data_IF_421181277537
#
_entry.id   IF_421181277537
#
_cell.length_a   1.000
_cell.length_b   1.000
_cell.length_c   1.000
_cell.angle_alpha   90.00
_cell.angle_beta   90.00
_cell.angle_gamma   90.00
#
_symmetry.space_group_name_H-M   'P 1'
#
loop_
_entity.id
_entity.type
_entity.pdbx_description
1 polymer ?
#
# COMPACT_ATOMS: atom_id res chain seq x y z
N UNK A 1 29.68 -85.68 -17.40
CA UNK A 1 29.04 -86.06 -18.53
C UNK A 1 27.66 -85.98 -17.42
N UNK A 2 26.52 -84.94 -17.73
CA UNK A 2 25.31 -84.91 -17.04
C UNK A 2 24.85 -86.05 -15.53
N UNK A 3 24.23 -84.02 -14.64
CA UNK A 3 23.03 -84.58 -13.97
C UNK A 3 22.55 -83.73 -13.78
N UNK A 4 21.37 -83.58 -14.28
CA UNK A 4 20.40 -82.54 -14.64
C UNK A 4 19.39 -82.10 -12.90
N UNK A 5 18.10 -81.39 -13.17
CA UNK A 5 17.09 -81.21 -11.97
C UNK A 5 17.25 -80.56 -10.96
N UNK A 6 16.73 -79.49 -10.69
CA UNK A 6 15.05 -78.81 -11.27
C UNK A 6 14.76 -77.69 -10.94
N UNK A 7 13.47 -77.05 -11.62
CA UNK A 7 13.02 -75.84 -11.39
C UNK A 7 11.59 -75.85 -9.92
N UNK A 8 12.21 -74.95 -9.38
CA UNK A 8 10.44 -74.01 -8.88
C UNK A 8 10.55 -72.84 -9.13
N UNK A 9 9.25 -72.05 -9.64
CA UNK A 9 8.28 -70.56 -9.74
C UNK A 9 7.36 -70.54 -8.95
N UNK A 10 7.29 -69.01 -8.62
CA UNK A 10 6.07 -69.06 -7.69
C UNK A 10 6.08 -66.95 -7.94
N UNK A 11 5.84 -66.21 -8.44
CA UNK A 11 4.24 -66.01 -8.57
C UNK A 11 3.83 -64.93 -7.40
N UNK A 12 4.00 -63.88 -7.84
CA UNK A 12 3.14 -62.55 -7.57
C UNK A 12 3.08 -61.55 -6.17
N UNK A 13 3.15 -59.98 -6.41
CA UNK A 13 2.12 -59.41 -5.92
C UNK A 13 2.30 -58.43 -4.55
N UNK A 14 1.52 -57.23 -4.41
CA UNK A 14 2.37 -56.02 -4.18
C UNK A 14 2.27 -55.82 -2.85
N UNK A 15 3.45 -55.28 -1.82
CA UNK A 15 3.70 -54.92 -0.64
C UNK A 15 2.46 -53.44 -0.69
N UNK A 16 1.68 -53.16 0.38
CA UNK A 16 0.91 -52.10 0.68
C UNK A 16 2.01 -51.65 2.01
N UNK A 17 2.07 -50.15 1.83
CA UNK A 17 2.48 -49.48 2.91
C UNK A 17 1.66 -48.40 3.50
N UNK A 18 0.98 -48.76 4.57
CA UNK A 18 -0.04 -47.57 5.60
C UNK A 18 1.54 -47.07 6.94
N UNK A 19 0.62 -45.80 6.91
CA UNK A 19 1.41 -44.70 7.99
C UNK A 19 2.48 -44.44 8.66
N UNK A 20 3.24 -43.46 8.48
CA UNK A 20 3.21 -43.11 9.22
C UNK A 20 2.89 -41.14 9.58
N UNK A 21 2.11 -41.12 10.93
CA UNK A 21 1.78 -39.45 10.98
C UNK A 21 3.04 -38.93 11.81
N UNK A 22 3.52 -37.95 11.00
CA UNK A 22 4.41 -36.82 11.62
C UNK A 22 3.39 -36.09 12.33
N UNK A 23 3.61 -35.58 13.77
CA UNK A 23 3.03 -34.67 14.17
C UNK A 23 3.87 -33.44 14.36
N UNK A 24 3.53 -32.50 13.92
CA UNK A 24 3.76 -30.74 14.12
C UNK A 24 4.54 -30.31 14.74
N UNK A 25 5.16 -29.32 14.25
CA UNK A 25 5.60 -27.94 15.12
C UNK A 25 6.35 -26.88 13.89
N UNK A 26 5.02 -26.13 13.75
CA UNK A 26 5.47 -25.01 12.63
C UNK A 26 5.92 -24.34 13.56
N UNK A 27 6.93 -23.03 13.81
CA UNK A 27 7.29 -22.12 14.73
C UNK A 27 5.70 -21.24 14.23
N UNK A 28 4.98 -20.92 15.06
CA UNK A 28 4.25 -19.95 15.34
C UNK A 28 4.80 -18.65 15.46
N UNK A 29 5.35 -17.84 14.55
CA UNK A 29 5.90 -16.51 14.66
C UNK A 29 6.32 -15.43 13.75
N UNK A 30 6.56 -15.61 12.40
CA UNK A 30 7.06 -15.04 11.18
C UNK A 30 5.66 -14.26 10.59
N UNK A 31 4.67 -15.04 10.42
CA UNK A 31 3.43 -15.04 9.80
C UNK A 31 2.43 -13.85 9.91
N UNK A 32 2.50 -13.59 10.84
CA UNK A 32 1.61 -12.72 11.87
C UNK A 32 2.18 -11.02 11.22
N UNK A 33 3.09 -10.80 11.77
CA UNK A 33 3.49 -9.47 11.82
C UNK A 33 3.87 -9.01 9.98
N UNK A 34 4.12 -9.93 9.48
CA UNK A 34 4.21 -9.82 8.01
C UNK A 34 2.70 -9.03 7.57
N UNK A 35 1.49 -9.85 7.44
CA UNK A 35 0.16 -9.80 7.12
C UNK A 35 -0.06 -8.37 7.80
N UNK A 36 0.26 -8.36 9.12
CA UNK A 36 -0.76 -7.45 9.67
C UNK A 36 0.21 -6.00 9.37
N UNK A 37 1.71 -6.16 8.87
CA UNK A 37 2.56 -4.88 8.28
C UNK A 37 1.47 -4.48 7.07
N UNK A 38 1.42 -6.06 6.46
CA UNK A 38 0.94 -5.40 5.15
C UNK A 38 -0.45 -5.36 5.09
N UNK A 39 -1.26 -5.38 5.98
CA UNK A 39 -2.78 -5.15 5.74
C UNK A 39 -3.39 -3.62 6.16
N UNK A 40 -2.12 -2.92 7.40
CA UNK A 40 -1.84 -2.29 7.86
C UNK A 40 -1.65 -0.86 6.67
N UNK A 41 -0.78 -1.32 5.42
CA UNK A 41 0.06 -0.39 4.25
C UNK A 41 -1.36 -0.55 3.50
N UNK A 42 -2.08 -1.86 3.06
CA UNK A 42 -3.67 -1.43 2.60
C UNK A 42 -4.09 -0.30 3.30
N UNK A 43 -4.78 -0.74 4.58
CA UNK A 43 -5.37 0.78 4.85
C UNK A 43 -4.71 2.13 4.56
N UNK A 44 -3.59 2.26 4.98
CA UNK A 44 -2.97 3.77 4.42
C UNK A 44 -3.01 3.94 3.69
N UNK A 45 -2.79 3.07 2.32
CA UNK A 45 -2.84 3.48 0.69
C UNK A 45 -4.73 3.70 0.18
N UNK A 46 -5.41 3.15 1.13
CA UNK A 46 -7.12 3.45 0.84
C UNK A 46 -7.47 4.53 1.69
N UNK A 47 -6.45 5.18 2.69
CA UNK A 47 -7.06 6.34 3.06
C UNK A 47 -6.51 6.92 2.16
N UNK A 48 -4.97 7.35 2.26
CA UNK A 48 -4.46 8.32 1.05
C UNK A 48 -4.98 8.55 -0.10
N UNK A 49 -5.79 7.35 -0.81
CA UNK A 49 -6.59 7.25 -1.54
C UNK A 49 -7.93 8.25 -1.88
N UNK A 50 -8.36 7.88 -0.74
CA UNK A 50 -10.40 7.91 -0.65
C UNK A 50 -10.04 9.76 -0.18
N UNK A 51 -8.62 10.33 0.49
CA UNK A 51 -8.66 11.48 0.94
C UNK A 51 -8.42 12.52 -0.38
N UNK A 52 -7.35 11.96 -1.47
CA UNK A 52 -6.69 12.88 -2.34
C UNK A 52 -8.29 12.59 -3.50
N UNK A 53 -8.95 11.64 -4.02
CA UNK A 53 -10.15 11.69 -4.67
C UNK A 53 -11.35 12.36 -4.31
N UNK A 54 -11.45 12.47 -3.34
CA UNK A 54 -12.31 13.39 -2.35
C UNK A 54 -12.18 14.73 -2.70
N UNK A 55 -11.08 15.19 -2.38
CA UNK A 55 -10.52 16.66 -2.34
C UNK A 55 -10.79 16.79 -3.79
N UNK A 56 -9.71 16.45 -4.64
CA UNK A 56 -9.63 16.36 -6.11
C UNK A 56 -11.19 16.69 -6.50
N UNK A 57 -12.12 15.60 -5.95
CA UNK A 57 -13.69 15.60 -6.76
C UNK A 57 -14.53 16.81 -5.72
N UNK A 58 -13.97 17.28 -4.60
CA UNK A 58 -14.70 18.43 -3.90
C UNK A 58 -14.41 19.57 -4.99
N UNK A 59 -12.95 19.53 -5.08
CA UNK A 59 -12.25 21.25 -5.77
C UNK A 59 -12.89 21.33 -6.89
N UNK A 60 -13.28 20.34 -8.39
CA UNK A 60 -13.85 19.96 -9.36
C UNK A 60 -15.69 20.55 -9.46
N UNK A 61 -15.87 19.80 -8.27
CA UNK A 61 -17.43 19.49 -8.57
C UNK A 61 -17.95 20.41 -7.48
N UNK A 62 -17.52 21.08 -6.12
CA UNK A 62 -18.32 21.37 -5.06
C UNK A 62 -18.77 20.63 -4.47
N UNK A 63 -18.72 19.52 -4.31
CA UNK A 63 -19.62 18.26 -4.17
C UNK A 63 -18.90 17.23 -3.34
N UNK A 64 -19.19 16.30 -2.50
CA UNK A 64 -18.66 15.48 -1.60
C UNK A 64 -19.60 14.26 -2.36
N UNK A 65 -19.54 13.58 -3.62
CA UNK A 65 -19.96 12.95 -4.39
C UNK A 65 -20.50 11.55 -3.62
N UNK A 66 -19.39 11.20 -2.70
CA UNK A 66 -19.63 9.94 -2.05
C UNK A 66 -19.53 10.25 -0.56
N UNK A 67 -20.29 11.13 -0.32
CA UNK A 67 -20.63 11.91 1.11
C UNK A 67 -20.96 10.66 2.17
N UNK A 68 -20.06 10.60 2.71
CA UNK A 68 -19.88 9.63 4.18
C UNK A 68 -21.05 9.86 5.41
N UNK A 69 -21.63 10.88 5.27
CA UNK A 69 -22.93 11.30 6.26
C UNK A 69 -22.27 12.65 6.53
N UNK A 70 -21.43 13.56 6.25
CA UNK A 70 -21.43 15.05 6.62
C UNK A 70 -22.57 15.30 6.30
N UNK A 71 -22.76 16.15 7.44
CA UNK A 71 -23.28 17.44 6.72
C UNK A 71 -23.22 18.96 6.47
N UNK A 72 -24.20 19.72 6.20
CA UNK A 72 -23.69 21.56 5.77
C UNK A 72 -22.44 21.89 6.82
N UNK A 73 -22.96 21.59 8.00
CA UNK A 73 -21.88 22.19 9.27
C UNK A 73 -20.94 22.03 9.83
N UNK A 74 -20.77 20.80 9.17
CA UNK A 74 -19.37 20.07 9.67
C UNK A 74 -18.78 19.76 7.90
N UNK A 75 -18.73 20.34 7.03
CA UNK A 75 -18.41 20.20 5.95
C UNK A 75 -16.80 20.74 5.88
N UNK A 76 -17.11 22.03 5.84
CA UNK A 76 -15.58 23.05 6.12
C UNK A 76 -14.78 22.37 7.24
N UNK A 77 -15.32 22.22 8.70
CA UNK A 77 -14.18 21.08 9.46
C UNK A 77 -13.45 19.83 8.68
N UNK A 78 -14.25 18.94 7.91
CA UNK A 78 -13.95 18.07 7.53
C UNK A 78 -13.34 17.94 6.38
N UNK A 79 -13.54 18.98 5.73
CA UNK A 79 -12.61 19.12 4.24
C UNK A 79 -11.02 19.35 4.66
N UNK A 80 -11.33 20.48 5.87
CA UNK A 80 -9.71 20.70 6.72
C UNK A 80 -9.04 19.65 7.11
N UNK A 81 -9.41 19.03 7.88
CA UNK A 81 -9.03 17.81 8.63
C UNK A 81 -8.37 16.78 7.11
N UNK A 82 -9.34 16.27 5.94
CA UNK A 82 -8.54 15.71 4.80
C UNK A 82 -7.46 16.75 4.08
N UNK A 83 -7.72 17.94 3.79
CA UNK A 83 -6.63 18.58 4.06
C UNK A 83 -5.40 18.38 4.58
N UNK A 84 -5.17 18.67 5.69
CA UNK A 84 -4.61 18.43 6.66
C UNK A 84 -3.71 16.77 6.62
N UNK A 85 -4.75 15.77 6.53
CA UNK A 85 -3.89 14.23 6.30
C UNK A 85 -3.18 14.11 5.00
N UNK A 86 -4.19 15.16 4.09
CA UNK A 86 -3.53 14.45 2.52
C UNK A 86 -1.84 15.60 2.73
N UNK A 87 -1.38 16.59 3.37
CA UNK A 87 -0.16 17.00 3.60
C UNK A 87 0.89 16.20 4.00
N UNK A 88 -0.06 15.61 5.55
CA UNK A 88 0.89 15.01 6.13
C UNK A 88 1.17 13.42 5.09
N UNK A 89 0.53 12.49 4.90
CA UNK A 89 0.89 11.44 3.80
C UNK A 89 1.76 12.11 2.52
N UNK A 90 1.64 13.48 2.19
CA UNK A 90 2.85 13.91 0.72
C UNK A 90 3.81 14.73 1.00
N UNK A 91 3.79 14.70 2.69
CA UNK A 91 4.90 16.33 2.75
C UNK A 91 5.75 15.87 2.31
N UNK A 92 6.68 14.38 1.76
CA UNK A 92 8.15 13.89 0.92
C UNK A 92 7.87 14.15 -0.19
N UNK A 93 6.99 13.98 -0.96
CA UNK A 93 6.52 14.16 -2.71
C UNK A 93 5.29 14.50 -3.20
N UNK A 94 5.03 16.00 -2.70
CA UNK A 94 4.30 16.82 -3.31
C UNK A 94 4.70 17.94 -4.27
N UNK A 95 3.90 18.78 -4.42
CA UNK A 95 4.92 19.59 -5.54
C UNK A 95 5.14 20.27 -4.47
N UNK A 96 5.66 20.79 -3.32
CA UNK A 96 6.23 21.68 -2.78
C UNK A 96 7.78 20.83 -1.84
N UNK A 97 7.67 19.22 -2.09
CA UNK A 97 9.09 18.77 -2.09
C UNK A 97 10.06 19.14 -2.21
N UNK A 98 11.31 19.00 -1.35
CA UNK A 98 12.35 18.41 -2.18
C UNK A 98 13.01 18.19 -3.78
N UNK A 99 11.91 16.67 -3.32
CA UNK A 99 11.62 15.84 -4.89
C UNK A 99 11.17 16.63 -5.93
N UNK A 100 10.48 17.02 -5.35
CA UNK A 100 9.70 18.08 -7.00
C UNK A 100 10.30 19.08 -6.92
N UNK A 101 10.96 19.93 -6.72
CA UNK A 101 11.93 21.30 -6.84
C UNK A 101 12.86 20.66 -7.56
N UNK A 102 13.46 19.31 -7.11
CA UNK A 102 14.68 19.10 -7.94
C UNK A 102 13.77 18.19 -9.17
N UNK A 103 13.36 18.03 -9.14
CA UNK A 103 12.67 17.38 -10.51
C UNK A 103 12.24 18.16 -11.40
N UNK A 104 11.87 19.68 -11.04
CA UNK A 104 11.64 20.08 -12.14
C UNK A 104 12.25 21.40 -12.18
N UNK A 105 13.05 21.31 -11.56
CA UNK A 105 14.62 22.59 -12.04
C UNK A 105 14.45 22.48 -13.27
N UNK A 106 14.87 23.65 -13.94
CA UNK A 106 15.69 24.16 -15.33
C UNK A 106 16.81 23.83 -15.19
N UNK A 107 17.71 24.33 -14.32
CA UNK A 107 18.99 23.97 -13.95
C UNK A 107 19.96 22.32 -14.35
N UNK A 108 18.87 21.68 -13.81
CA UNK A 108 19.30 20.35 -13.78
C UNK A 108 18.84 19.43 -15.50
N UNK A 109 18.32 20.30 -16.33
CA UNK A 109 18.30 20.06 -17.63
C UNK A 109 18.95 19.28 -18.86
N UNK A 110 20.06 19.47 -18.31
CA UNK A 110 21.24 18.19 -18.55
C UNK A 110 21.85 16.90 -18.23
N UNK A 111 21.42 16.75 -17.34
CA UNK A 111 20.84 15.15 -16.64
C UNK A 111 19.53 14.79 -17.67
N UNK A 112 19.68 13.20 -17.69
CA UNK A 112 18.83 12.23 -18.50
C UNK A 112 17.27 11.99 -17.36
N UNK A 113 16.37 11.80 -17.80
CA UNK A 113 15.25 11.89 -17.28
C UNK A 113 15.07 11.07 -16.18
N UNK A 114 15.74 9.60 -16.30
CA UNK A 114 16.35 8.77 -15.50
C UNK A 114 17.10 9.03 -14.19
N UNK A 115 18.41 9.73 -14.80
CA UNK A 115 19.49 10.77 -13.71
C UNK A 115 18.41 11.09 -12.42
N UNK A 116 17.71 12.32 -13.25
CA UNK A 116 16.83 12.99 -12.52
C UNK A 116 15.99 12.26 -11.72
N UNK A 117 14.89 11.42 -12.06
CA UNK A 117 13.94 10.90 -11.29
C UNK A 117 14.35 10.01 -10.39
N UNK A 118 15.75 9.41 -10.30
CA UNK A 118 16.73 8.91 -9.10
C UNK A 118 17.12 9.36 -8.47
N UNK A 119 17.91 10.78 -8.52
CA UNK A 119 18.14 11.47 -7.34
C UNK A 119 17.16 12.50 -6.80
N UNK A 120 16.25 12.34 -8.15
CA UNK A 120 14.59 13.06 -6.80
C UNK A 120 13.91 12.21 -5.84
N UNK A 121 13.91 10.95 -6.37
CA UNK A 121 13.27 10.14 -5.27
C UNK A 121 14.08 9.82 -4.27
N UNK A 122 15.78 9.61 -4.60
CA UNK A 122 16.61 9.67 -3.01
C UNK A 122 16.26 10.67 -1.97
N UNK A 123 15.79 11.82 -2.26
CA UNK A 123 15.13 12.89 -1.23
C UNK A 123 14.05 12.26 -0.20
N UNK A 124 13.60 11.15 -0.54
CA UNK A 124 12.53 10.59 0.13
C UNK A 124 13.21 9.75 1.16
N UNK A 125 12.69 9.56 2.53
CA UNK A 125 12.93 8.64 3.75
C UNK A 125 12.97 7.34 2.83
N UNK A 126 14.00 6.50 3.64
CA UNK A 126 14.16 5.54 3.59
C UNK A 126 12.90 4.25 3.60
N UNK A 127 12.97 3.41 2.59
CA UNK A 127 11.41 2.22 2.54
C UNK A 127 10.83 2.31 3.84
N UNK A 128 11.73 1.80 4.60
CA UNK A 128 11.06 1.33 6.25
C UNK A 128 10.65 2.72 6.83
N UNK A 129 11.14 3.91 6.72
CA UNK A 129 11.04 4.86 7.37
C UNK A 129 9.99 5.67 6.93
N UNK A 130 9.17 5.77 5.31
CA UNK A 130 8.14 5.85 4.69
C UNK A 130 6.89 5.26 5.27
N UNK A 131 6.87 3.96 5.44
CA UNK A 131 6.09 2.64 5.78
C UNK A 131 5.60 3.31 7.13
N UNK A 132 6.89 3.09 8.16
CA UNK A 132 6.24 3.06 9.48
C UNK A 132 5.49 4.95 9.38
N UNK A 133 6.00 6.01 8.65
CA UNK A 133 5.24 7.13 8.94
C UNK A 133 3.63 7.26 8.37
N UNK A 134 3.71 6.47 7.19
CA UNK A 134 2.28 6.32 6.38
C UNK A 134 1.42 5.58 7.47
N UNK A 135 1.61 4.57 8.59
CA UNK A 135 1.03 3.53 9.19
C UNK A 135 0.55 4.51 10.38
N UNK A 136 1.60 5.37 10.74
CA UNK A 136 1.36 6.43 11.96
C UNK A 136 0.32 7.56 11.68
N UNK A 137 0.43 7.93 10.56
CA UNK A 137 -0.55 9.06 9.74
C UNK A 137 -2.33 8.32 9.40
N UNK A 138 -2.19 7.14 8.83
CA UNK A 138 -3.50 6.60 8.92
C UNK A 138 -3.71 6.20 10.19
N UNK A 139 -3.09 5.86 11.40
CA UNK A 139 -3.90 5.33 12.23
C UNK A 139 -4.33 6.86 13.01
N UNK A 140 -3.81 8.09 12.67
CA UNK A 140 -3.75 9.06 13.30
C UNK A 140 -5.33 9.66 12.26
N UNK A 141 -5.28 9.28 11.09
CA UNK A 141 -6.60 10.06 10.29
C UNK A 141 -8.17 9.13 10.92
N UNK A 142 -7.78 7.65 11.00
CA UNK A 142 -8.65 7.31 11.68
C UNK A 142 -9.27 7.77 12.83
N UNK A 143 -8.15 7.35 14.26
CA UNK A 143 -8.68 8.33 15.30
C UNK A 143 -9.63 9.45 15.71
N UNK A 144 -8.61 10.49 14.27
CA UNK A 144 -9.52 11.48 14.56
C UNK A 144 -10.21 11.39 13.91
N UNK A 145 -10.73 10.97 12.68
CA UNK A 145 -12.32 10.70 12.20
C UNK A 145 -13.04 10.30 12.95
N UNK A 146 -13.13 9.53 14.09
CA UNK A 146 -13.94 8.29 14.73
C UNK A 146 -13.37 9.72 15.84
N UNK A 147 -13.07 10.43 16.59
CA UNK A 147 -13.26 11.42 17.83
C UNK A 147 -13.75 13.09 17.52
N UNK A 148 -13.35 13.10 16.12
CA UNK A 148 -13.64 14.32 15.50
C UNK A 148 -16.06 14.69 15.10
N UNK A 149 -16.19 12.96 14.44
CA UNK A 149 -17.23 12.83 13.40
C UNK A 149 -17.94 11.70 13.97
N UNK A 150 -17.39 10.77 14.88
CA UNK A 150 -17.92 9.52 15.12
C UNK A 150 -17.75 8.59 14.62
N UNK A 151 -17.49 7.20 14.80
CA UNK A 151 -17.48 5.95 14.75
C UNK A 151 -19.09 5.10 13.08
N UNK A 152 -19.63 5.93 13.19
CA UNK A 152 -20.67 6.18 12.31
C UNK A 152 -19.93 6.47 10.79
N UNK A 153 -19.23 7.67 10.78
CA UNK A 153 -18.61 8.54 9.33
C UNK A 153 -17.33 7.61 9.47
N UNK A 154 -16.49 7.44 10.01
CA UNK A 154 -15.58 6.48 10.04
C UNK A 154 -15.44 5.09 9.44
N UNK A 155 -17.00 4.23 9.60
CA UNK A 155 -17.32 2.98 8.92
C UNK A 155 -17.62 3.80 7.47
N UNK A 156 -18.51 4.71 7.45
CA UNK A 156 -18.97 5.39 6.17
C UNK A 156 -17.74 4.97 5.37
N UNK A 157 -16.78 6.10 5.75
CA UNK A 157 -15.64 6.47 4.93
C UNK A 157 -14.85 4.98 4.55
N UNK A 158 -14.77 3.89 5.56
CA UNK A 158 -13.56 2.78 5.13
C UNK A 158 -14.64 1.92 4.60
N UNK A 159 -15.91 1.80 4.50
CA UNK A 159 -16.85 1.32 2.95
C UNK A 159 -15.91 2.81 1.59
N UNK A 160 -16.39 3.83 1.34
CA UNK A 160 -16.16 4.28 1.01
C UNK A 160 -14.39 4.05 -0.19
N UNK A 161 -13.71 4.00 0.90
CA UNK A 161 -11.88 3.57 0.72
C UNK A 161 -11.79 2.47 -0.67
N UNK A 162 -13.37 1.79 -0.39
CA UNK A 162 -12.66 0.63 -0.83
C UNK A 162 -12.87 0.57 -2.62
N UNK A 163 -13.58 1.87 -2.87
CA UNK A 163 -14.17 1.95 -4.17
C UNK A 163 -13.47 3.49 -4.49
N UNK A 164 -12.28 3.86 -4.04
CA UNK A 164 -11.73 5.42 -3.82
C UNK A 164 -10.64 5.61 -5.31
N UNK A 165 -10.85 5.60 -5.95
CA UNK A 165 -9.94 5.77 -7.59
C UNK A 165 -9.03 7.13 -7.68
N UNK A 166 -7.60 6.98 -7.37
CA UNK A 166 -6.77 8.16 -7.79
C UNK A 166 -5.69 7.60 -8.32
N UNK A 167 -5.38 8.63 -9.05
CA UNK A 167 -4.09 8.63 -10.12
C UNK A 167 -2.97 8.39 -9.20
N UNK A 168 -2.73 9.65 -8.05
CA UNK A 168 -1.73 9.56 -7.00
C UNK A 168 -1.49 8.14 -5.98
N UNK A 169 -0.39 7.34 -5.65
CA UNK A 169 -0.31 6.76 -5.06
C UNK A 169 0.87 6.55 -3.94
N UNK A 170 0.59 6.04 -2.47
CA UNK A 170 2.03 6.40 -1.63
C UNK A 170 3.25 5.39 -2.21
N UNK A 171 4.47 5.98 -2.62
CA UNK A 171 5.43 5.27 -2.43
C UNK A 171 6.10 4.36 -1.67
N UNK A 172 5.39 3.28 -1.39
CA UNK A 172 5.56 2.15 -0.32
C UNK A 172 6.38 0.99 -0.75
N UNK A 173 6.60 0.61 -1.80
CA UNK A 173 7.72 -0.31 -2.75
C UNK A 173 8.86 0.34 -3.29
N UNK A 174 9.86 -0.46 -3.36
CA UNK A 174 10.94 -0.27 -4.49
C UNK A 174 9.95 -0.37 -5.65
N UNK A 175 10.19 0.81 -6.31
CA UNK A 175 10.14 1.10 -7.65
C UNK A 175 10.97 0.89 -8.28
N UNK A 176 10.17 0.11 -9.87
CA UNK A 176 11.48 0.08 -10.99
C UNK A 176 11.60 1.74 -11.69
N UNK A 177 12.85 1.92 -12.43
CA UNK A 177 13.03 3.25 -13.02
C UNK A 177 11.16 3.79 -13.49
N UNK A 178 11.12 3.27 -14.75
CA UNK A 178 9.73 3.43 -15.25
C UNK A 178 8.87 4.31 -14.67
N UNK A 179 8.48 2.91 -13.49
CA UNK A 179 7.27 3.28 -11.88
C UNK A 179 7.84 4.53 -11.17
N UNK A 180 9.19 4.63 -11.01
CA UNK A 180 9.43 6.05 -10.09
C UNK A 180 9.27 7.32 -11.35
N UNK A 181 9.62 7.14 -12.55
CA UNK A 181 9.51 8.31 -13.55
C UNK A 181 7.96 8.77 -13.23
N UNK A 182 6.95 7.62 -13.73
CA UNK A 182 5.35 7.89 -13.61
C UNK A 182 4.88 8.44 -12.14
N UNK A 183 5.56 7.87 -10.89
CA UNK A 183 5.09 8.49 -9.63
C UNK A 183 5.45 10.37 -9.74
N UNK A 184 6.63 10.22 -10.00
CA UNK A 184 7.28 11.34 -9.72
C UNK A 184 6.62 12.61 -10.72
N UNK A 185 6.17 12.36 -11.97
CA UNK A 185 5.46 12.96 -12.77
C UNK A 185 3.89 13.01 -12.34
N UNK A 186 3.34 12.14 -11.87
CA UNK A 186 1.74 12.11 -11.26
C UNK A 186 2.02 13.17 -9.77
N UNK A 187 2.81 13.65 -9.39
CA UNK A 187 2.95 14.13 -7.90
C UNK A 187 3.52 15.77 -8.37
N UNK A 188 4.29 16.06 -9.19
CA UNK A 188 4.73 16.96 -9.68
C UNK A 188 4.68 18.08 -10.43
N UNK A 189 3.62 17.43 -11.57
CA UNK A 189 2.85 18.22 -12.19
C UNK A 189 1.53 19.05 -11.48
#
# INVERSE_FOLDING_TARGET
MRILTIAIALLVLPFSLTSAQSTNSQPVGLNSKSTIAGDELKSARASFRYINSTLQTFSTTGRLVKNPGIDGADLEAYLEYLQFFYDEFSSGFNRNSAMCRFYMDPENGRMTLEEKAELSFSFLRSLEDRVARYLAIDREFQTTIEDQFGSILLRNINEAKVGALSNQRLPSTNFDEAAVISFIDSVCA
#
